data_IF_555440943047
#
_entry.id   IF_555440943047
#
_cell.length_a   1.000
_cell.length_b   1.000
_cell.length_c   1.000
_cell.angle_alpha   90.00
_cell.angle_beta   90.00
_cell.angle_gamma   90.00
#
_symmetry.space_group_name_H-M   'P 1'
#
loop_
_entity.id
_entity.type
_entity.pdbx_description
1 polymer ?
#
# COMPACT_ATOMS: atom_id res chain seq x y z
N UNK A 1 74.04 22.87 -59.48
CA UNK A 1 72.93 22.00 -59.10
C UNK A 1 71.51 22.85 -58.53
N UNK A 2 70.82 21.63 -59.06
CA UNK A 2 69.64 21.82 -58.83
C UNK A 2 68.58 22.52 -57.70
N UNK A 3 67.70 22.64 -57.76
CA UNK A 3 66.15 22.63 -57.34
C UNK A 3 65.15 23.09 -57.60
N UNK A 4 64.22 22.16 -58.15
CA UNK A 4 62.84 22.63 -58.77
C UNK A 4 62.39 22.25 -57.19
N UNK A 5 60.91 23.25 -57.05
CA UNK A 5 59.55 23.06 -56.45
C UNK A 5 58.91 22.28 -56.63
N UNK A 6 58.59 21.12 -55.32
CA UNK A 6 57.47 19.83 -55.74
C UNK A 6 56.08 20.93 -55.67
N UNK A 7 54.88 20.57 -56.26
CA UNK A 7 53.68 20.81 -56.18
C UNK A 7 53.11 19.76 -55.85
N UNK A 8 52.30 19.41 -54.54
CA UNK A 8 51.67 18.57 -53.70
C UNK A 8 50.28 18.36 -54.98
N UNK A 9 50.05 17.49 -55.18
CA UNK A 9 48.77 17.25 -55.64
C UNK A 9 47.52 17.29 -55.00
N UNK A 10 46.51 17.89 -55.61
CA UNK A 10 44.98 17.85 -55.09
C UNK A 10 44.39 16.32 -54.58
N UNK A 11 44.22 16.03 -53.17
CA UNK A 11 43.38 15.08 -53.31
C UNK A 11 41.74 14.82 -53.99
N UNK A 12 41.39 13.60 -54.36
CA UNK A 12 40.24 13.93 -54.72
C UNK A 12 39.52 13.91 -53.82
N UNK A 13 38.01 14.65 -54.04
CA UNK A 13 36.81 15.00 -53.35
C UNK A 13 36.33 13.65 -53.02
N UNK A 14 36.07 12.85 -52.67
CA UNK A 14 35.06 11.79 -51.59
C UNK A 14 33.76 12.61 -52.18
N UNK A 15 33.17 12.96 -53.32
CA UNK A 15 31.95 13.48 -53.44
C UNK A 15 30.64 12.65 -53.39
N UNK A 16 29.94 13.44 -52.68
CA UNK A 16 27.64 13.01 -52.33
C UNK A 16 27.57 11.30 -51.98
N UNK A 17 28.44 10.15 -52.28
CA UNK A 17 27.87 9.15 -51.85
C UNK A 17 27.91 9.09 -50.15
N UNK A 18 29.08 9.46 -49.46
CA UNK A 18 28.84 9.08 -48.21
C UNK A 18 27.71 10.25 -47.76
N UNK A 19 27.05 11.03 -48.22
CA UNK A 19 25.94 11.51 -47.72
C UNK A 19 24.75 11.28 -48.41
N UNK A 20 24.79 10.11 -49.33
CA UNK A 20 23.72 9.16 -49.80
C UNK A 20 23.42 8.44 -48.78
N UNK A 21 24.73 7.58 -48.74
CA UNK A 21 24.41 6.60 -47.85
C UNK A 21 24.03 6.67 -45.88
N UNK A 22 24.40 7.53 -45.94
CA UNK A 22 24.08 8.77 -44.49
C UNK A 22 22.29 8.83 -44.43
N UNK A 23 22.13 9.78 -45.66
CA UNK A 23 20.51 9.74 -46.00
C UNK A 23 19.61 8.62 -46.32
N UNK A 24 20.06 7.31 -47.00
CA UNK A 24 19.42 6.14 -46.55
C UNK A 24 19.64 5.51 -45.65
N UNK A 25 20.40 5.38 -44.36
CA UNK A 25 20.21 4.98 -43.46
C UNK A 25 19.61 5.55 -42.39
N UNK A 26 19.61 6.93 -42.48
CA UNK A 26 18.16 7.82 -41.55
C UNK A 26 17.32 7.67 -41.75
N UNK A 27 16.66 7.55 -43.45
CA UNK A 27 15.53 6.73 -43.54
C UNK A 27 15.11 5.72 -43.00
N UNK A 28 15.92 4.48 -43.01
CA UNK A 28 15.54 3.40 -42.37
C UNK A 28 15.41 3.37 -41.42
N UNK A 29 16.21 4.31 -39.94
CA UNK A 29 16.28 4.66 -38.63
C UNK A 29 14.83 5.00 -38.50
N UNK A 30 14.30 6.12 -39.46
CA UNK A 30 13.03 6.92 -38.80
C UNK A 30 11.67 5.74 -39.36
N UNK A 31 11.88 5.14 -40.31
CA UNK A 31 11.11 4.40 -40.88
C UNK A 31 10.61 3.40 -39.55
N UNK A 32 12.06 2.43 -39.00
CA UNK A 32 12.07 1.70 -37.94
C UNK A 32 11.49 2.35 -36.51
N UNK A 33 11.56 3.58 -36.34
CA UNK A 33 10.80 3.90 -35.13
C UNK A 33 9.57 4.20 -35.53
N UNK A 34 8.88 4.57 -36.92
CA UNK A 34 7.42 4.52 -37.08
C UNK A 34 6.85 3.32 -37.28
N UNK A 35 7.41 2.38 -37.45
CA UNK A 35 7.19 0.98 -37.60
C UNK A 35 6.86 0.31 -35.65
N UNK A 36 8.25 0.28 -35.12
CA UNK A 36 7.97 0.51 -33.50
C UNK A 36 7.38 1.10 -32.82
N UNK A 37 6.66 2.03 -33.12
CA UNK A 37 5.61 3.39 -32.41
C UNK A 37 4.37 2.69 -32.63
N UNK A 38 3.70 2.36 -30.94
CA UNK A 38 2.04 1.85 -31.61
C UNK A 38 1.93 2.74 -31.14
N UNK A 39 0.39 3.91 -31.82
CA UNK A 39 -0.44 5.01 -31.56
C UNK A 39 -1.81 4.52 -31.02
N UNK A 40 -1.77 4.97 -29.74
CA UNK A 40 -2.60 4.77 -28.65
C UNK A 40 -3.71 5.84 -29.24
N UNK A 41 -4.89 6.10 -29.99
CA UNK A 41 -5.86 6.59 -29.69
C UNK A 41 -6.51 6.98 -28.60
N UNK A 42 -6.91 8.21 -27.91
CA UNK A 42 -7.57 8.34 -26.81
C UNK A 42 -9.22 7.88 -27.37
N UNK A 43 -9.59 6.84 -26.07
CA UNK A 43 -10.98 6.77 -25.92
C UNK A 43 -10.58 5.00 -27.16
N UNK A 44 -9.44 4.13 -27.42
CA UNK A 44 -9.41 3.28 -28.39
C UNK A 44 -9.68 2.03 -26.97
N UNK A 45 -10.03 0.70 -27.61
CA UNK A 45 -9.41 -0.35 -26.30
C UNK A 45 -7.67 -0.73 -25.90
N UNK A 46 -6.90 0.11 -26.45
CA UNK A 46 -5.57 0.24 -26.24
C UNK A 46 -5.42 1.71 -25.07
N UNK A 47 -6.51 2.03 -25.57
CA UNK A 47 -6.37 3.53 -24.26
C UNK A 47 -6.34 2.82 -22.72
N UNK A 48 -5.57 2.98 -22.04
CA UNK A 48 -5.23 2.60 -20.82
C UNK A 48 -5.80 4.00 -19.91
N UNK A 49 -6.46 4.75 -20.54
CA UNK A 49 -7.14 6.18 -19.43
C UNK A 49 -8.27 5.18 -19.07
N UNK A 50 -8.85 4.19 -19.50
CA UNK A 50 -10.31 3.44 -19.50
C UNK A 50 -10.46 2.66 -18.36
N UNK A 51 -9.01 2.29 -17.48
CA UNK A 51 -8.72 1.55 -17.00
C UNK A 51 -7.44 2.03 -16.09
N UNK A 52 -7.69 3.36 -15.65
CA UNK A 52 -6.57 3.94 -14.73
C UNK A 52 -7.00 3.45 -12.78
N UNK A 53 -6.47 2.73 -12.49
CA UNK A 53 -6.64 2.34 -11.41
C UNK A 53 -7.21 3.88 -10.02
N UNK A 54 -8.12 3.39 -9.66
CA UNK A 54 -9.18 4.53 -9.09
C UNK A 54 -8.78 4.19 -7.66
N UNK A 55 -7.68 4.90 -7.21
CA UNK A 55 -7.85 4.25 -4.99
C UNK A 55 -9.04 4.46 -4.39
N UNK A 56 -9.81 5.51 -5.15
CA UNK A 56 -11.14 6.11 -4.51
C UNK A 56 -11.98 4.70 -4.63
N UNK A 57 -12.08 4.48 -5.66
CA UNK A 57 -13.43 3.07 -6.40
C UNK A 57 -12.97 2.04 -5.60
N UNK A 58 -11.81 1.73 -5.41
CA UNK A 58 -10.78 0.77 -4.52
C UNK A 58 -11.41 0.48 -3.13
N UNK A 59 -11.01 1.43 -2.78
CA UNK A 59 -11.39 1.79 -1.09
C UNK A 59 -12.68 1.29 -1.16
N UNK A 60 -14.00 2.29 -1.73
CA UNK A 60 -14.92 1.68 -1.35
C UNK A 60 -15.56 0.61 -1.62
N UNK A 61 -15.36 -0.20 -2.37
CA UNK A 61 -15.57 -1.71 -2.82
C UNK A 61 -14.88 -2.75 -2.02
N UNK A 62 -13.30 -2.24 -1.38
CA UNK A 62 -12.92 -3.83 -0.49
C UNK A 62 -12.69 -3.49 0.81
N UNK A 63 -13.19 -1.92 1.46
CA UNK A 63 -13.80 -1.55 3.03
C UNK A 63 -14.31 -2.47 3.42
N UNK A 64 -15.55 -2.55 2.68
CA UNK A 64 -16.88 -3.63 3.15
C UNK A 64 -16.30 -5.05 3.37
N UNK A 65 -15.89 -5.99 2.18
CA UNK A 65 -15.26 -6.60 2.14
C UNK A 65 -14.29 -7.12 3.31
N UNK A 66 -13.18 -6.44 3.81
CA UNK A 66 -12.24 -6.57 4.96
C UNK A 66 -13.05 -6.39 6.23
N UNK A 67 -13.91 -5.23 6.28
CA UNK A 67 -14.46 -5.47 7.92
C UNK A 67 -15.50 -6.72 7.88
N UNK A 68 -15.77 -7.13 6.98
CA UNK A 68 -16.57 -8.60 7.20
C UNK A 68 -15.53 -9.97 7.55
N UNK A 69 -14.65 -10.18 7.01
CA UNK A 69 -13.36 -10.57 7.01
C UNK A 69 -12.95 -10.20 8.41
N UNK A 70 -12.47 -8.95 8.90
CA UNK A 70 -11.93 -8.57 10.08
C UNK A 70 -13.14 -9.05 11.13
N UNK A 71 -14.24 -8.88 10.96
CA UNK A 71 -15.10 -8.79 12.37
C UNK A 71 -15.11 -10.40 12.35
N UNK A 72 -15.33 -11.10 11.21
CA UNK A 72 -15.56 -12.66 11.20
C UNK A 72 -14.21 -13.75 12.05
N UNK A 73 -13.24 -13.20 11.77
CA UNK A 73 -11.90 -14.09 12.42
C UNK A 73 -11.33 -12.99 13.46
N UNK A 74 -11.47 -12.04 13.80
CA UNK A 74 -11.34 -11.13 15.21
C UNK A 74 -11.10 -11.97 16.56
N UNK A 75 -10.66 -12.64 17.24
CA UNK A 75 -10.03 -13.24 18.22
C UNK A 75 -9.88 -12.25 19.24
N UNK A 76 -10.57 -12.59 20.78
CA UNK A 76 -10.44 -11.78 21.81
C UNK A 76 -9.28 -11.33 22.20
N UNK A 77 -8.63 -10.21 22.75
CA UNK A 77 -7.86 -10.09 22.80
C UNK A 77 -6.93 -10.18 24.13
N UNK A 78 -7.69 -10.87 25.36
CA UNK A 78 -6.91 -11.94 26.40
C UNK A 78 -6.58 -13.01 25.68
N UNK A 79 -7.63 -14.11 24.73
CA UNK A 79 -6.87 -15.17 24.25
C UNK A 79 -6.07 -15.18 23.47
N UNK A 80 -5.80 -13.97 22.33
CA UNK A 80 -4.71 -13.77 21.70
C UNK A 80 -3.12 -13.60 22.24
N UNK A 81 -3.60 -12.79 23.69
CA UNK A 81 -2.13 -13.09 24.38
C UNK A 81 -1.86 -13.97 25.42
N UNK A 82 -2.75 -14.48 25.43
CA UNK A 82 -2.65 -15.65 26.02
C UNK A 82 -1.83 -17.18 24.94
N UNK A 83 -2.09 -16.90 23.81
CA UNK A 83 -1.64 -17.97 22.38
C UNK A 83 -0.59 -17.25 22.18
N UNK A 84 -0.35 -15.56 22.15
CA UNK A 84 1.39 -15.48 21.93
C UNK A 84 2.09 -15.47 22.77
N UNK A 85 2.03 -15.50 24.25
CA UNK A 85 2.60 -15.87 25.04
C UNK A 85 3.24 -17.27 25.30
N UNK A 86 2.03 -18.12 25.16
CA UNK A 86 2.21 -19.51 24.59
C UNK A 86 3.29 -20.40 23.53
N UNK A 87 2.98 -19.49 22.45
CA UNK A 87 3.65 -19.88 21.06
C UNK A 87 3.39 -18.91 20.21
N UNK A 88 4.02 -17.65 19.79
CA UNK A 88 4.12 -16.32 19.07
C UNK A 88 3.68 -17.10 17.12
N UNK A 89 4.83 -18.18 16.96
CA UNK A 89 4.27 -18.56 16.11
C UNK A 89 3.37 -19.46 15.26
N UNK A 90 3.03 -20.37 16.25
CA UNK A 90 1.67 -20.51 16.16
C UNK A 90 0.39 -19.69 16.38
N UNK A 91 0.47 -19.51 17.31
CA UNK A 91 -0.82 -17.61 17.47
C UNK A 91 -0.45 -16.82 16.24
N UNK A 92 0.57 -16.49 15.06
CA UNK A 92 0.74 -15.95 14.36
C UNK A 92 0.18 -16.95 12.90
N UNK A 93 0.18 -18.29 12.72
CA UNK A 93 -0.03 -19.15 11.80
C UNK A 93 -1.93 -19.24 12.32
N UNK A 94 -2.11 -19.53 13.34
CA UNK A 94 -3.73 -19.46 13.30
C UNK A 94 -4.62 -18.21 12.79
N UNK A 95 -4.20 -17.52 13.73
CA UNK A 95 -4.99 -16.11 13.85
C UNK A 95 -4.37 -15.15 12.79
N UNK A 96 -3.40 -15.10 12.27
CA UNK A 96 -2.76 -14.09 11.30
C UNK A 96 -2.78 -14.15 9.84
N UNK A 97 -2.90 -13.25 8.87
CA UNK A 97 -2.63 -13.56 7.56
C UNK A 97 -1.31 -12.90 7.30
N UNK A 98 -0.27 -13.87 6.63
CA UNK A 98 1.16 -13.64 6.90
C UNK A 98 1.26 -12.91 5.34
N UNK A 99 3.00 -11.69 5.97
CA UNK A 99 2.94 -10.89 5.55
C UNK A 99 4.30 -10.48 5.43
N UNK A 100 5.10 -9.93 4.11
CA UNK A 100 6.56 -9.65 4.07
C UNK A 100 7.24 -9.19 5.43
N UNK A 101 6.44 -8.22 6.39
CA UNK A 101 6.94 -7.90 7.77
C UNK A 101 6.30 -8.15 9.02
N UNK A 102 5.19 -9.10 8.29
CA UNK A 102 4.93 -9.87 10.24
C UNK A 102 3.31 -10.25 9.80
N UNK A 103 2.70 -11.18 10.64
CA UNK A 103 1.67 -11.53 10.13
C UNK A 103 0.34 -10.47 10.64
N UNK A 104 -0.48 -9.81 10.07
CA UNK A 104 -1.74 -9.30 10.74
C UNK A 104 -3.22 -9.55 11.03
N UNK A 105 -3.29 -9.84 12.44
CA UNK A 105 -4.51 -10.74 13.44
C UNK A 105 -5.18 -9.07 13.26
N UNK A 106 -6.74 -9.82 12.71
CA UNK A 106 -7.81 -9.31 13.53
C UNK A 106 -8.25 -9.70 15.13
N UNK A 107 -8.32 -8.44 15.84
CA UNK A 107 -8.60 -8.83 16.87
C UNK A 107 -10.19 -7.78 17.47
N UNK A 108 -10.46 -8.32 18.55
CA UNK A 108 -11.49 -7.66 19.33
C UNK A 108 -10.72 -7.07 20.40
N UNK A 109 -11.19 -6.01 20.96
CA UNK A 109 -10.75 -5.33 21.72
C UNK A 109 -11.45 -5.08 22.57
N UNK A 110 -11.95 -5.24 24.27
CA UNK A 110 -12.79 -4.82 25.16
C UNK A 110 -11.91 -4.24 26.49
N UNK A 111 -12.71 -2.75 26.81
CA UNK A 111 -12.20 -2.02 27.60
C UNK A 111 -12.14 -0.69 27.49
N UNK A 112 -11.06 0.19 28.57
CA UNK A 112 -11.28 1.68 28.65
C UNK A 112 -10.40 2.47 27.75
N UNK A 113 -11.24 3.50 26.77
CA UNK A 113 -9.83 4.23 26.28
C UNK A 113 -9.54 5.10 27.27
N UNK A 114 -8.40 5.15 26.82
CA UNK A 114 -7.53 6.48 27.47
C UNK A 114 -7.15 7.56 26.93
N UNK A 115 -6.40 8.68 27.80
CA UNK A 115 -5.98 9.98 26.66
C UNK A 115 -5.23 10.11 25.48
N UNK A 116 -5.84 10.84 25.13
CA UNK A 116 -5.26 10.12 23.17
C UNK A 116 -4.09 11.18 23.43
N UNK A 117 -3.26 10.66 22.42
CA UNK A 117 -1.75 11.22 22.24
C UNK A 117 -1.69 10.69 20.45
N UNK A 118 -1.78 11.64 20.38
CA UNK A 118 -1.28 12.42 18.52
C UNK A 118 -2.41 11.69 18.47
N UNK A 119 -2.18 10.69 17.39
CA UNK A 119 -3.50 10.00 16.51
C UNK A 119 -3.93 8.90 16.73
N UNK A 120 -3.47 8.33 18.26
CA UNK A 120 -4.27 7.30 18.86
C UNK A 120 -4.50 7.24 20.73
N UNK A 121 -5.74 6.61 20.27
CA UNK A 121 -5.58 6.26 22.04
C UNK A 121 -5.60 5.03 22.83
N UNK A 122 -4.60 4.76 23.74
CA UNK A 122 -4.14 3.99 24.68
C UNK A 122 -5.40 3.12 24.74
N UNK A 123 -5.81 2.08 25.16
CA UNK A 123 -6.92 1.00 25.29
C UNK A 123 -6.51 0.38 26.31
N UNK A 124 -7.22 0.13 28.13
CA UNK A 124 -7.07 -0.73 28.62
C UNK A 124 -7.84 -1.76 28.69
N UNK A 125 -7.15 -2.81 28.75
CA UNK A 125 -8.02 -4.18 28.21
C UNK A 125 -7.94 -4.96 29.27
N UNK A 126 -9.26 -5.63 30.10
CA UNK A 126 -8.80 -6.57 31.10
C UNK A 126 -8.46 -7.71 30.39
N UNK A 127 -7.31 -8.46 31.12
CA UNK A 127 -7.17 -9.91 31.14
C UNK A 127 -5.73 -9.57 30.11
N UNK A 128 -5.80 -8.45 29.93
CA UNK A 128 -3.91 -8.37 29.28
C UNK A 128 -3.00 -8.40 30.03
N UNK A 129 -1.88 -8.89 29.81
CA UNK A 129 -0.35 -8.48 30.64
C UNK A 129 -0.29 -6.92 30.83
N UNK A 130 -0.05 -6.39 31.95
CA UNK A 130 0.30 -5.24 32.08
C UNK A 130 1.32 -4.40 31.88
N UNK A 131 2.19 -5.60 31.29
CA UNK A 131 3.04 -4.51 30.14
C UNK A 131 2.96 -4.28 28.90
N UNK A 132 1.69 -5.32 28.18
CA UNK A 132 0.97 -4.95 27.07
C UNK A 132 0.58 -4.05 26.56
N UNK A 133 0.97 -2.83 25.88
CA UNK A 133 0.45 -1.77 25.41
C UNK A 133 -0.21 -1.59 24.65
N UNK A 134 -1.76 -1.68 24.50
CA UNK A 134 -2.72 -1.74 23.28
C UNK A 134 -2.90 0.07 22.59
N UNK A 135 -2.96 0.50 21.68
CA UNK A 135 -3.06 1.58 20.89
C UNK A 135 -4.22 1.42 19.70
N UNK A 136 -5.36 2.15 19.77
CA UNK A 136 -6.39 2.44 18.85
C UNK A 136 -6.04 3.69 17.75
N UNK A 137 -5.96 3.58 16.94
CA UNK A 137 -5.76 4.22 15.70
C UNK A 137 -7.04 5.03 15.24
N UNK A 138 -7.31 6.21 16.33
CA UNK A 138 -8.19 7.33 16.25
C UNK A 138 -7.64 8.73 15.61
N UNK A 139 -6.95 8.87 14.94
CA UNK A 139 -6.73 10.17 14.01
C UNK A 139 -6.95 10.25 12.95
N UNK A 140 -6.97 11.79 12.54
CA UNK A 140 -7.42 12.02 11.32
C UNK A 140 -6.02 11.10 10.03
N UNK A 141 -5.30 11.04 10.44
CA UNK A 141 -4.22 10.01 9.79
C UNK A 141 -3.84 8.61 10.60
N UNK A 142 -4.16 7.68 9.40
CA UNK A 142 -3.99 6.08 9.96
C UNK A 142 -2.94 6.21 9.08
N UNK A 143 -1.89 5.25 10.10
CA UNK A 143 -0.13 4.75 9.46
C UNK A 143 -0.75 3.48 8.97
N UNK A 144 0.09 3.16 7.60
CA UNK A 144 0.38 1.47 7.69
C UNK A 144 -0.71 1.04 6.69
N UNK A 145 -0.89 0.05 6.71
CA UNK A 145 -1.21 -1.30 4.88
C UNK A 145 -1.94 -2.13 5.89
N UNK A 146 -2.39 -2.32 7.00
CA UNK A 146 -2.72 -3.03 8.03
C UNK A 146 -4.35 -3.74 7.17
N UNK A 147 -5.02 -2.89 6.82
CA UNK A 147 -5.98 -2.86 6.52
C UNK A 147 -6.49 -4.10 4.92
N UNK A 148 -5.60 -3.20 4.15
CA UNK A 148 -5.11 -4.03 2.98
C UNK A 148 -4.40 -5.71 3.12
N UNK A 149 -3.50 -5.79 3.91
CA UNK A 149 -3.15 -6.73 4.22
C UNK A 149 -3.71 -7.81 5.17
N UNK A 150 -4.89 -7.39 5.71
CA UNK A 150 -5.78 -8.22 6.81
C UNK A 150 -6.44 -9.33 6.02
N UNK A 151 -6.51 -9.61 4.98
CA UNK A 151 -7.03 -10.73 4.33
C UNK A 151 -6.34 -11.66 3.30
N UNK A 152 -5.18 -10.89 3.01
CA UNK A 152 -4.37 -11.60 2.36
C UNK A 152 -4.55 -11.77 0.49
N UNK A 153 -6.04 -11.43 0.19
CA UNK A 153 -6.70 -11.21 -1.17
C UNK A 153 -6.11 -9.89 -1.96
N UNK A 154 -5.92 -8.90 -1.66
CA UNK A 154 -5.00 -7.95 -2.19
C UNK A 154 -3.40 -8.13 -2.45
N UNK A 155 -3.11 -8.03 -3.20
CA UNK A 155 -1.11 -8.88 -3.63
C UNK A 155 -0.78 -7.70 -4.41
N UNK A 156 0.35 -7.25 -4.51
CA UNK A 156 0.70 -6.75 -5.11
C UNK A 156 0.89 -6.64 -6.76
N UNK A 157 0.76 -8.49 -7.23
CA UNK A 157 0.37 -8.81 -8.58
C UNK A 157 -0.73 -8.11 -9.06
N UNK A 158 -1.84 -7.81 -8.10
CA UNK A 158 -3.09 -7.14 -8.86
C UNK A 158 -2.87 -5.63 -9.85
N UNK A 159 -1.55 -4.93 -9.32
CA UNK A 159 -1.01 -3.26 -9.09
C UNK A 159 -0.16 -2.92 -10.45
N UNK A 160 -0.28 -2.50 -11.11
CA UNK A 160 1.07 -2.19 -12.08
C UNK A 160 2.11 -1.68 -11.25
N UNK A 161 2.05 -1.10 -10.05
CA UNK A 161 3.40 -0.60 -9.83
C UNK A 161 3.11 -0.10 -8.24
N UNK A 162 4.17 0.27 -7.58
CA UNK A 162 4.15 0.22 -6.23
C UNK A 162 3.82 1.75 -5.11
N UNK A 163 3.19 2.83 -6.19
CA UNK A 163 2.41 3.52 -5.76
C UNK A 163 1.45 3.52 -5.83
N UNK A 164 0.36 2.68 -7.15
CA UNK A 164 -0.94 1.96 -7.31
C UNK A 164 -1.35 0.84 -5.82
N UNK A 165 -0.17 0.36 -5.35
CA UNK A 165 -0.71 -0.67 -3.98
C UNK A 165 -0.38 0.22 -2.86
N UNK A 166 0.49 1.10 -2.66
CA UNK A 166 0.33 2.08 -1.52
C UNK A 166 -1.19 2.90 -1.41
N UNK A 167 -1.52 3.46 -2.79
CA UNK A 167 -2.80 4.05 -2.92
C UNK A 167 -3.64 3.17 -3.15
N UNK A 168 -3.89 2.08 -2.90
CA UNK A 168 -4.89 0.95 -2.25
C UNK A 168 -5.31 0.80 -1.01
N UNK A 169 -4.27 0.96 -0.42
CA UNK A 169 -4.06 0.61 1.26
C UNK A 169 -4.65 2.46 1.76
N UNK A 170 -4.40 3.11 1.59
CA UNK A 170 -4.45 4.79 1.79
C UNK A 170 -5.93 4.80 1.62
N UNK A 171 -6.64 4.62 0.44
CA UNK A 171 -7.99 4.68 0.04
C UNK A 171 -8.75 3.88 1.03
N UNK A 172 -7.87 2.52 1.45
CA UNK A 172 -9.20 1.73 2.17
C UNK A 172 -8.73 2.23 3.81
N UNK A 173 -7.40 2.55 4.05
CA UNK A 173 -8.05 3.68 5.15
C UNK A 173 -8.77 4.53 5.49
N UNK A 174 -8.84 5.47 4.23
CA UNK A 174 -10.07 6.66 4.29
C UNK A 174 -11.56 5.77 4.33
N UNK A 175 -11.62 5.18 3.57
CA UNK A 175 -12.95 4.63 3.65
C UNK A 175 -13.50 3.97 5.18
N UNK A 176 -12.21 3.45 5.63
CA UNK A 176 -12.53 2.82 7.00
C UNK A 176 -12.92 4.42 7.87
N UNK A 177 -11.76 5.59 7.81
CA UNK A 177 -12.29 6.82 8.56
C UNK A 177 -13.59 6.76 8.33
N UNK A 178 -13.62 7.20 7.46
CA UNK A 178 -15.42 7.59 6.48
C UNK A 178 -16.61 6.52 7.30
N UNK A 179 -16.60 5.42 7.30
CA UNK A 179 -17.03 4.51 8.24
C UNK A 179 -16.94 4.81 10.11
N UNK A 180 -15.89 4.61 10.35
CA UNK A 180 -16.03 4.12 11.70
C UNK A 180 -15.96 5.46 12.50
N UNK A 181 -15.25 6.87 11.79
CA UNK A 181 -14.99 8.19 13.05
C UNK A 181 -16.20 9.03 11.96
N UNK A 182 -16.55 8.68 11.34
CA UNK A 182 -17.77 9.90 11.51
C UNK A 182 -19.05 10.19 12.21
N UNK A 183 -19.17 9.07 13.57
CA UNK A 183 -19.51 9.20 14.35
C UNK A 183 -19.13 8.93 15.84
N UNK A 184 -17.65 9.01 15.87
CA UNK A 184 -16.42 9.04 17.05
C UNK A 184 -15.80 10.65 16.88
N UNK A 185 -16.43 10.77 18.23
CA UNK A 185 -15.55 12.04 18.57
C UNK A 185 -14.47 11.36 19.22
N UNK A 186 -13.41 11.27 18.68
CA UNK A 186 -12.00 10.79 19.13
C UNK A 186 -11.19 11.83 20.57
N UNK A 187 -11.57 12.46 20.88
CA UNK A 187 -11.32 13.73 22.29
C UNK A 187 -11.89 13.62 23.09
N UNK A 188 -13.39 13.19 22.70
CA UNK A 188 -13.86 12.84 23.72
C UNK A 188 -14.02 11.38 24.28
N UNK A 189 -13.32 10.15 23.71
CA UNK A 189 -12.88 8.94 24.19
C UNK A 189 -12.82 8.43 25.01
N UNK A 190 -11.59 9.49 26.47
CA UNK A 190 -11.03 9.08 27.51
C UNK A 190 -12.10 9.11 28.47
N UNK A 191 -11.49 7.86 28.99
CA UNK A 191 -12.80 6.88 30.04
C UNK A 191 -14.03 6.13 30.08
N UNK A 192 -13.99 6.44 28.21
CA UNK A 192 -15.24 5.72 27.58
C UNK A 192 -14.99 4.06 27.86
N UNK A 193 -16.11 3.15 27.93
CA UNK A 193 -16.01 1.77 27.26
C UNK A 193 -16.43 2.08 26.66
N UNK A 194 -15.84 0.95 25.19
CA UNK A 194 -16.03 0.42 24.40
C UNK A 194 -15.43 -1.02 23.76
N UNK A 195 -16.23 -1.59 22.62
CA UNK A 195 -15.63 -2.47 22.02
C UNK A 195 -15.12 -2.21 20.75
N UNK A 196 -14.02 -2.84 20.51
CA UNK A 196 -13.12 -2.19 19.25
C UNK A 196 -12.99 -3.21 18.08
N UNK A 197 -13.36 -3.47 17.37
CA UNK A 197 -12.88 -4.53 15.96
C UNK A 197 -11.97 -4.09 15.00
N UNK A 198 -10.60 -4.88 15.16
CA UNK A 198 -9.67 -4.13 14.28
C UNK A 198 -8.66 -5.16 13.82
N UNK A 199 -7.38 -4.53 13.23
CA UNK A 199 -6.52 -5.38 12.97
C UNK A 199 -5.37 -4.93 13.87
N UNK A 200 -3.69 -5.63 13.79
CA UNK A 200 -2.98 -4.77 13.93
C UNK A 200 -1.58 -5.94 13.44
N UNK A 201 -0.56 -5.89 12.95
CA UNK A 201 0.61 -6.43 12.44
C UNK A 201 1.37 -6.60 13.65
N UNK A 202 1.51 -8.17 13.96
CA UNK A 202 2.18 -8.48 15.14
C UNK A 202 3.67 -8.77 14.80
N UNK A 203 4.51 -7.50 15.21
CA UNK A 203 6.07 -7.05 15.12
C UNK A 203 6.15 -7.49 16.60
N UNK A 204 5.95 -6.47 17.37
CA UNK A 204 6.30 -6.26 19.10
C UNK A 204 4.69 -7.37 19.73
N UNK A 205 5.61 -8.30 20.44
CA UNK A 205 4.09 -8.65 21.00
C UNK A 205 3.62 -8.20 22.44
N UNK A 206 4.12 -6.81 22.91
CA UNK A 206 4.11 -6.22 24.16
C UNK A 206 3.43 -5.08 23.55
N UNK A 207 3.25 -4.75 22.43
CA UNK A 207 2.84 -3.38 21.87
C UNK A 207 2.18 -3.44 20.43
N UNK A 208 0.82 -3.06 20.51
CA UNK A 208 0.07 -3.37 19.46
C UNK A 208 -0.79 -1.94 18.87
N UNK A 209 -0.54 -1.53 17.71
CA UNK A 209 -0.58 -1.11 17.47
C UNK A 209 -2.21 -1.02 16.23
N UNK A 210 -4.01 -0.44 16.86
CA UNK A 210 -4.52 -1.71 16.16
C UNK A 210 -5.45 -0.05 15.41
N UNK A 211 -5.93 -0.53 14.26
CA UNK A 211 -6.70 -0.06 13.30
C UNK A 211 -8.17 -0.41 13.31
N UNK A 212 -8.93 -0.19 13.31
CA UNK A 212 -9.86 -0.30 13.64
C UNK A 212 -10.73 -0.96 12.50
N UNK A 213 -12.14 -1.57 12.36
CA UNK A 213 -12.75 -1.62 11.10
C UNK A 213 -14.17 -1.45 11.91
N UNK A 214 -14.28 -1.20 13.19
CA UNK A 214 -15.20 -0.94 13.79
C UNK A 214 -15.30 -0.38 15.42
N UNK A 215 -16.27 0.36 16.23
CA UNK A 215 -15.93 1.09 17.13
C UNK A 215 -17.12 0.96 17.70
N UNK A 216 -17.71 0.76 18.93
CA UNK A 216 -18.78 0.83 20.08
C UNK A 216 -18.68 1.09 20.92
N UNK A 217 -18.87 2.63 21.72
CA UNK A 217 -19.22 2.54 22.54
C UNK A 217 -20.24 2.21 23.31
N UNK A 218 -19.95 1.87 24.91
CA UNK A 218 -20.95 1.72 25.94
C UNK A 218 -21.47 2.63 26.63
#
# INVERSE_FOLDING_TARGET
>A
MSTSPDYPASKPSSGNRGLLVSAALAVIVVAAIAFDTTVVRIGSENDVRQQAFSPETFGAEQFPKIKANVEERAIAAADLAAAIAADKKAAAEKYGTATSTGPVIPVTLTGVFGARKSNTNEMKIDGLPPETVVRVQTGPAVNGTDLRDATGTIEFGQFTNQIQYQDAGSAINNEMKKAVFAGLDADALDGKQATVVGVFKLINPKNWLVTPVKVELK
#
